data_IF_584885328247
#
_entry.id   IF_584885328247
#
_cell.length_a   1.000
_cell.length_b   1.000
_cell.length_c   1.000
_cell.angle_alpha   90.00
_cell.angle_beta   90.00
_cell.angle_gamma   90.00
#
_symmetry.space_group_name_H-M   'P 1'
#
loop_
_entity.id
_entity.type
_entity.pdbx_description
1 polymer ?
#
# COMPACT_ATOMS: atom_id res chain seq x y z
N UNK A 1 -52.16 -14.60 -30.56
CA UNK A 1 -52.90 -13.31 -29.32
C UNK A 1 -52.67 -13.14 -28.23
N UNK A 2 -52.81 -11.60 -28.28
CA UNK A 2 -52.79 -10.47 -27.55
C UNK A 2 -51.23 -10.50 -26.76
N UNK A 3 -50.09 -9.45 -26.98
CA UNK A 3 -50.42 -7.81 -26.81
C UNK A 3 -50.64 -7.35 -25.72
N UNK A 4 -49.51 -6.76 -25.11
CA UNK A 4 -49.67 -5.63 -24.06
C UNK A 4 -47.99 -5.66 -23.18
N UNK A 5 -47.39 -4.21 -24.27
CA UNK A 5 -47.55 -3.18 -24.79
C UNK A 5 -48.20 -2.00 -23.46
N UNK A 6 -46.55 -1.50 -22.92
CA UNK A 6 -46.53 -0.08 -22.18
C UNK A 6 -45.48 0.59 -22.58
N UNK A 7 -45.83 1.78 -22.77
CA UNK A 7 -44.34 2.76 -23.49
C UNK A 7 -43.61 3.78 -22.35
N UNK A 8 -42.95 4.75 -22.50
CA UNK A 8 -41.71 5.07 -21.49
C UNK A 8 -42.80 6.65 -20.99
N UNK A 9 -41.55 7.14 -20.08
CA UNK A 9 -42.43 8.23 -19.58
C UNK A 9 -41.05 9.17 -18.94
N UNK A 10 -40.93 9.92 -19.34
CA UNK A 10 -39.89 11.03 -19.61
C UNK A 10 -39.53 12.11 -17.82
N UNK A 11 -38.53 13.11 -18.33
CA UNK A 11 -38.27 14.29 -17.31
C UNK A 11 -37.47 14.39 -15.75
N UNK A 12 -36.60 15.07 -15.70
CA UNK A 12 -36.74 16.70 -15.94
C UNK A 12 -35.31 16.73 -15.84
N UNK A 13 -34.93 18.23 -17.11
CA UNK A 13 -34.00 18.86 -16.82
C UNK A 13 -33.55 19.55 -15.26
N UNK A 14 -32.86 20.02 -14.62
CA UNK A 14 -32.54 21.54 -13.87
C UNK A 14 -31.04 22.16 -14.70
N UNK A 15 -31.48 23.12 -14.85
CA UNK A 15 -30.05 24.12 -15.32
C UNK A 15 -29.52 24.69 -14.10
N UNK A 16 -28.20 24.96 -14.37
CA UNK A 16 -27.11 25.74 -13.88
C UNK A 16 -27.44 26.72 -12.71
N UNK A 17 -26.71 26.14 -11.73
CA UNK A 17 -25.14 27.71 -10.70
C UNK A 17 -24.77 26.97 -10.54
N UNK A 18 -23.38 27.77 -11.07
CA UNK A 18 -23.28 29.60 -11.14
C UNK A 18 -22.52 29.66 -9.46
N UNK A 19 -21.48 28.82 -9.62
CA UNK A 19 -20.43 29.69 -8.84
C UNK A 19 -18.63 29.59 -9.11
N UNK A 20 -18.66 31.10 -9.89
CA UNK A 20 -17.13 31.34 -10.00
C UNK A 20 -16.93 31.76 -8.73
N UNK A 21 -15.96 31.36 -8.05
CA UNK A 21 -15.20 31.67 -6.75
C UNK A 21 -13.81 31.60 -7.53
N UNK A 22 -13.33 33.10 -7.49
CA UNK A 22 -12.09 33.54 -7.80
C UNK A 22 -11.56 33.54 -6.40
N UNK A 23 -10.80 32.58 -6.18
CA UNK A 23 -9.63 32.86 -5.51
C UNK A 23 -8.10 33.20 -6.20
N UNK A 24 -8.24 34.26 -6.47
CA UNK A 24 -6.57 34.88 -6.70
C UNK A 24 -5.49 34.32 -5.30
N UNK A 25 -5.07 33.34 -5.36
CA UNK A 25 -4.25 33.18 -4.59
C UNK A 25 -2.64 34.16 -5.21
N UNK A 26 -2.55 34.88 -4.51
CA UNK A 26 -1.49 35.49 -4.71
C UNK A 26 0.08 34.99 -4.63
N UNK A 27 0.70 34.59 -6.27
CA UNK A 27 1.92 34.18 -6.24
C UNK A 27 2.94 34.49 -5.63
N UNK A 28 2.66 34.84 -3.74
CA UNK A 28 4.21 34.80 -3.23
C UNK A 28 5.52 34.25 -3.65
N UNK A 29 6.43 35.03 -4.23
CA UNK A 29 7.49 34.58 -4.89
C UNK A 29 8.10 33.52 -4.92
N UNK A 30 7.77 32.52 -6.05
CA UNK A 30 9.06 31.80 -6.45
C UNK A 30 10.38 32.53 -6.34
N UNK A 31 11.27 32.23 -5.27
CA UNK A 31 12.45 32.70 -5.40
C UNK A 31 13.38 31.87 -6.46
N UNK A 32 13.99 32.42 -7.08
CA UNK A 32 14.30 31.69 -8.28
C UNK A 32 15.97 31.11 -7.38
N UNK A 33 16.28 29.88 -7.68
CA UNK A 33 17.14 29.43 -7.56
C UNK A 33 18.10 29.85 -8.51
N UNK A 34 18.06 31.18 -8.14
CA UNK A 34 20.01 31.67 -9.06
C UNK A 34 20.87 30.92 -9.23
N UNK A 35 21.03 30.26 -10.43
CA UNK A 35 22.08 29.10 -10.99
C UNK A 35 23.30 29.99 -10.29
N UNK A 36 23.97 29.11 -9.90
CA UNK A 36 25.79 29.96 -8.86
C UNK A 36 26.16 29.32 -10.23
N UNK A 37 26.86 31.07 -10.17
CA UNK A 37 27.88 31.48 -11.30
C UNK A 37 29.44 30.55 -10.60
N UNK A 38 29.71 29.76 -11.26
CA UNK A 38 31.10 29.12 -11.02
C UNK A 38 32.06 29.56 -11.04
N UNK A 39 32.29 30.99 -11.33
CA UNK A 39 33.24 31.92 -12.04
C UNK A 39 33.29 32.71 -10.56
N UNK A 40 32.95 32.10 -9.52
CA UNK A 40 32.55 32.84 -8.15
C UNK A 40 33.06 32.05 -6.37
N UNK A 41 33.41 30.62 -7.15
CA UNK A 41 33.88 29.93 -5.99
C UNK A 41 35.75 30.54 -5.75
N UNK A 42 35.31 30.85 -4.42
CA UNK A 42 36.76 31.45 -3.66
C UNK A 42 37.60 29.82 -3.37
N UNK A 43 38.58 30.08 -2.65
CA UNK A 43 39.53 29.54 -2.09
C UNK A 43 38.56 28.83 -0.65
N UNK A 44 38.39 29.99 -0.12
CA UNK A 44 37.86 30.12 1.27
C UNK A 44 36.50 29.33 0.87
N UNK A 45 35.21 29.30 0.24
CA UNK A 45 34.22 28.49 -0.04
C UNK A 45 34.71 27.01 0.07
N UNK A 46 35.97 26.90 -0.54
CA UNK A 46 36.21 25.47 -0.46
C UNK A 46 36.36 25.10 0.81
N UNK A 47 37.05 26.14 1.60
CA UNK A 47 37.26 25.57 2.97
C UNK A 47 36.48 25.33 3.88
N UNK A 48 35.45 26.15 3.84
CA UNK A 48 33.95 26.31 4.24
C UNK A 48 33.51 24.63 4.30
N UNK A 49 33.81 24.80 2.87
CA UNK A 49 32.64 23.30 2.76
C UNK A 49 33.36 21.97 3.32
N UNK A 50 34.65 21.67 3.28
CA UNK A 50 35.54 20.90 3.84
C UNK A 50 35.22 20.97 5.57
N UNK A 51 35.12 22.44 6.01
CA UNK A 51 34.93 22.12 7.28
C UNK A 51 33.62 21.80 8.01
N UNK A 52 32.18 22.16 6.84
CA UNK A 52 31.31 21.34 7.13
C UNK A 52 31.28 19.77 6.93
N UNK A 53 32.30 19.30 6.00
CA UNK A 53 31.87 17.88 5.99
C UNK A 53 33.05 17.53 6.95
N UNK A 54 33.59 17.96 7.45
CA UNK A 54 34.40 17.22 8.75
C UNK A 54 33.54 17.65 9.80
N UNK A 55 32.33 18.28 9.79
CA UNK A 55 31.64 18.64 11.23
C UNK A 55 30.73 17.49 10.80
N UNK A 56 30.02 17.37 9.88
CA UNK A 56 28.99 16.16 9.45
C UNK A 56 29.75 14.66 9.67
N UNK A 57 30.66 14.33 9.19
CA UNK A 57 31.77 12.93 9.69
C UNK A 57 31.33 13.16 11.19
N UNK A 58 32.11 13.96 11.85
CA UNK A 58 32.11 13.81 13.39
C UNK A 58 30.41 13.52 14.08
N UNK A 59 29.19 13.68 13.66
CA UNK A 59 28.17 13.74 13.67
C UNK A 59 27.43 12.50 13.71
N UNK A 60 28.29 11.97 12.47
CA UNK A 60 27.51 10.31 11.73
C UNK A 60 28.59 9.12 12.68
N UNK A 61 29.70 9.93 13.03
CA UNK A 61 30.39 8.88 14.14
C UNK A 61 30.09 9.11 15.39
N UNK A 62 29.86 9.66 15.75
CA UNK A 62 28.41 9.96 17.04
C UNK A 62 27.15 9.20 17.03
N UNK A 63 26.58 9.52 16.01
CA UNK A 63 25.65 8.76 15.59
C UNK A 63 26.07 7.26 15.53
N UNK A 64 27.02 6.91 15.14
CA UNK A 64 26.97 5.45 14.87
C UNK A 64 27.52 4.85 15.96
N UNK A 65 28.33 5.39 16.99
CA UNK A 65 29.03 4.84 18.20
C UNK A 65 27.81 5.08 18.99
N UNK A 66 26.52 6.15 19.14
CA UNK A 66 25.39 5.69 20.21
C UNK A 66 24.83 4.82 19.50
N UNK A 67 24.14 4.32 18.07
CA UNK A 67 23.59 3.21 17.58
C UNK A 67 24.20 1.58 17.93
N UNK A 68 25.29 2.06 17.80
CA UNK A 68 26.16 0.51 18.42
C UNK A 68 26.53 0.50 19.93
N UNK A 69 26.75 1.62 20.78
CA UNK A 69 26.29 1.74 22.47
C UNK A 69 24.83 1.22 22.54
N UNK A 70 23.40 1.80 22.14
CA UNK A 70 22.38 1.14 22.17
C UNK A 70 22.39 -0.30 21.49
N UNK A 71 23.23 -0.99 21.48
CA UNK A 71 23.20 -2.68 21.02
C UNK A 71 22.78 -2.79 19.52
N UNK A 72 24.05 -3.18 18.99
CA UNK A 72 23.26 -4.34 17.76
C UNK A 72 22.74 -5.50 18.48
N UNK A 73 21.61 -5.14 18.20
CA UNK A 73 20.48 -6.40 17.69
C UNK A 73 21.20 -6.67 16.34
N UNK A 74 22.12 -7.33 16.41
CA UNK A 74 22.12 -8.29 14.95
C UNK A 74 20.82 -8.64 14.49
N UNK A 75 20.61 -8.53 13.06
CA UNK A 75 19.64 -8.80 12.31
C UNK A 75 20.16 -10.06 11.97
N UNK A 76 20.59 -10.88 12.99
CA UNK A 76 21.04 -12.85 12.39
C UNK A 76 18.83 -13.11 12.74
N UNK A 77 18.58 -13.54 11.80
CA UNK A 77 17.43 -14.52 11.33
C UNK A 77 16.21 -13.79 12.43
N UNK A 78 15.63 -12.24 12.50
CA UNK A 78 15.03 -12.36 13.33
C UNK A 78 13.79 -11.16 12.23
N UNK A 79 12.88 -11.99 12.09
CA UNK A 79 11.36 -11.67 11.43
C UNK A 79 11.20 -10.77 12.66
N UNK A 80 11.39 -9.74 13.07
CA UNK A 80 9.88 -8.95 13.98
C UNK A 80 9.02 -8.80 13.36
N UNK A 81 8.45 -9.85 12.80
CA UNK A 81 6.54 -10.30 12.67
C UNK A 81 6.46 -10.29 14.01
N UNK A 82 5.08 -9.54 14.53
CA UNK A 82 5.15 -9.52 16.20
C UNK A 82 4.99 -11.18 16.31
N UNK A 83 5.60 -11.44 17.02
CA UNK A 83 5.44 -12.83 17.66
C UNK A 83 4.59 -12.61 19.37
N UNK A 84 3.76 -11.83 19.41
CA UNK A 84 2.68 -11.39 20.47
C UNK A 84 1.68 -12.28 20.63
N UNK A 85 1.71 -13.39 20.81
CA UNK A 85 0.69 -14.51 20.49
C UNK A 85 -1.15 -14.44 20.22
N UNK A 86 -0.75 -13.71 18.85
CA UNK A 86 -2.08 -13.37 17.78
C UNK A 86 -1.77 -13.41 16.80
N UNK A 87 -2.28 -14.65 16.73
CA UNK A 87 -2.08 -14.72 14.98
C UNK A 87 -2.88 -13.79 13.82
N UNK A 88 -2.09 -13.41 13.32
CA UNK A 88 -3.17 -12.13 12.41
C UNK A 88 -4.19 -12.94 12.06
N UNK A 89 -4.62 -14.08 11.42
CA UNK A 89 -5.76 -15.04 10.71
C UNK A 89 -6.18 -15.09 11.78
N UNK A 90 -5.92 -14.85 13.38
CA UNK A 90 -7.00 -15.74 14.56
C UNK A 90 -8.03 -14.02 15.07
N UNK A 91 -7.43 -12.82 14.71
CA UNK A 91 -8.33 -12.19 14.97
C UNK A 91 -7.50 -10.40 13.82
N UNK A 92 -8.09 -10.77 12.76
CA UNK A 92 -7.07 -9.78 11.88
C UNK A 92 -7.85 -8.40 12.10
N UNK A 93 -9.15 -8.13 12.81
CA UNK A 93 -9.52 -6.62 12.90
C UNK A 93 -8.94 -5.92 14.10
N UNK A 94 -7.50 -6.83 15.07
CA UNK A 94 -7.04 -6.10 15.77
C UNK A 94 -5.64 -5.12 15.05
N UNK A 95 -5.61 -5.54 13.60
CA UNK A 95 -4.72 -4.80 12.64
C UNK A 95 -5.11 -3.79 11.78
N UNK A 96 -5.68 -3.57 11.81
CA UNK A 96 -6.46 -3.00 11.07
C UNK A 96 -6.58 -0.91 10.85
N UNK A 97 -5.41 -0.36 9.44
CA UNK A 97 -4.92 0.50 9.77
C UNK A 97 -3.33 0.07 9.57
N UNK A 98 -2.78 -1.06 10.59
CA UNK A 98 -1.31 -1.30 10.49
C UNK A 98 -0.74 -1.97 9.26
N UNK A 99 0.56 -1.43 9.04
CA UNK A 99 1.29 -2.58 8.30
C UNK A 99 1.34 -3.58 8.87
N UNK A 100 1.59 -4.98 8.20
CA UNK A 100 1.63 -6.39 8.26
C UNK A 100 2.21 -6.80 7.21
N UNK A 101 3.24 -7.81 7.68
CA UNK A 101 3.61 -8.69 7.12
C UNK A 101 3.34 -10.43 7.64
N UNK A 102 2.73 -10.95 6.57
CA UNK A 102 2.45 -12.50 6.88
C UNK A 102 1.82 -13.00 6.09
N UNK A 103 2.59 -14.62 6.29
CA UNK A 103 2.97 -15.45 5.67
C UNK A 103 1.40 -16.38 5.30
N UNK A 104 1.01 -17.17 4.30
CA UNK A 104 0.00 -18.02 4.47
C UNK A 104 -0.11 -18.66 3.19
N UNK A 105 -0.96 -19.66 2.94
CA UNK A 105 -1.41 -20.22 1.95
C UNK A 105 -2.06 -19.92 0.95
N UNK A 106 -1.98 -19.77 -0.13
CA UNK A 106 -3.24 -19.10 -1.22
C UNK A 106 -4.31 -20.47 -1.54
N UNK A 107 -5.17 -19.91 -0.58
CA UNK A 107 -6.43 -21.13 -0.67
C UNK A 107 -7.56 -20.99 -2.09
N UNK A 108 -7.63 -19.58 -2.35
CA UNK A 108 -8.30 -19.45 -3.51
C UNK A 108 -7.49 -18.01 -4.24
N UNK A 109 -7.71 -18.61 -5.42
CA UNK A 109 -7.29 -17.17 -6.66
C UNK A 109 -8.40 -15.96 -7.02
N UNK A 110 -8.59 -15.18 -6.88
CA UNK A 110 -9.99 -14.76 -7.06
C UNK A 110 -9.58 -13.48 -8.61
N UNK A 111 -8.31 -12.75 -8.88
CA UNK A 111 -8.18 -12.38 -10.32
C UNK A 111 -6.62 -12.24 -10.19
N UNK A 112 -6.69 -12.02 -11.28
CA UNK A 112 -5.13 -11.92 -11.36
C UNK A 112 -5.39 -11.40 -12.95
N UNK A 113 -4.79 -9.93 -13.12
CA UNK A 113 -4.33 -8.89 -14.35
C UNK A 113 -3.14 -8.58 -14.87
N UNK A 114 -3.30 -8.15 -15.90
CA UNK A 114 -1.84 -7.10 -15.67
C UNK A 114 -1.35 -5.89 -14.94
N UNK A 115 -2.31 -5.72 -14.33
CA UNK A 115 -2.50 -4.04 -13.35
C UNK A 115 -2.78 -4.82 -12.09
N UNK A 116 -3.27 -5.86 -11.50
CA UNK A 116 -3.56 -6.01 -10.06
C UNK A 116 -3.74 -7.65 -9.94
N UNK A 117 -3.86 -8.05 -8.67
CA UNK A 117 -3.95 -9.28 -8.02
C UNK A 117 -5.11 -9.28 -6.73
N UNK A 118 -5.63 -10.34 -6.97
CA UNK A 118 -6.55 -10.53 -5.82
C UNK A 118 -6.70 -11.94 -5.59
N UNK A 119 -6.17 -12.71 -4.58
CA UNK A 119 -6.39 -13.90 -3.98
C UNK A 119 -6.87 -13.85 -2.05
N UNK A 120 -7.25 -15.12 -2.01
CA UNK A 120 -7.55 -15.20 -0.55
C UNK A 120 -6.33 -16.14 0.37
N UNK A 121 -5.58 -15.70 1.64
CA UNK A 121 -4.73 -16.30 1.97
C UNK A 121 -5.41 -16.68 3.47
N UNK A 122 -4.72 -18.23 4.01
CA UNK A 122 -5.09 -18.78 5.42
C UNK A 122 -3.69 -19.30 5.62
N UNK A 123 -3.61 -18.73 7.19
CA UNK A 123 -2.50 -19.29 7.99
C UNK A 123 -3.10 -21.14 8.03
N UNK A 124 -2.47 -21.49 9.44
CA UNK A 124 -2.48 -22.61 10.07
C UNK A 124 -3.86 -22.52 11.14
N UNK A 125 -4.03 -21.23 11.10
CA UNK A 125 -5.75 -21.41 12.05
C UNK A 125 -6.23 -19.96 11.66
N UNK A 126 -7.09 -19.74 11.81
CA UNK A 126 -8.47 -18.83 11.41
C UNK A 126 -8.91 -18.78 10.22
N UNK A 127 -9.78 -17.65 9.84
CA UNK A 127 -10.56 -17.94 8.79
C UNK A 127 -9.94 -16.66 7.33
N UNK A 128 -9.74 -17.51 6.10
CA UNK A 128 -9.15 -16.89 5.18
C UNK A 128 -9.26 -15.11 5.22
N UNK A 129 -8.15 -14.72 4.94
CA UNK A 129 -8.59 -13.47 4.63
C UNK A 129 -7.73 -12.92 3.13
N UNK A 130 -8.47 -11.95 2.65
CA UNK A 130 -8.07 -11.53 1.17
C UNK A 130 -7.20 -10.51 0.88
N UNK A 131 -6.35 -11.08 0.15
CA UNK A 131 -5.26 -10.07 -0.65
C UNK A 131 -5.85 -8.90 -1.74
N UNK A 132 -5.55 -7.87 -1.40
CA UNK A 132 -5.36 -7.12 -3.09
C UNK A 132 -4.42 -6.42 -3.53
N UNK A 133 -3.59 -6.33 -3.93
CA UNK A 133 -2.76 -5.41 -4.86
C UNK A 133 -2.99 -4.93 -5.87
N UNK A 134 -2.59 -3.54 -6.27
CA UNK A 134 -2.61 -2.84 -7.21
C UNK A 134 -1.24 -2.85 -7.87
N UNK A 135 -0.75 -3.97 -8.14
CA UNK A 135 0.47 -4.27 -9.15
C UNK A 135 -0.05 -5.82 -9.03
N UNK A 136 0.33 -6.30 -10.84
CA UNK A 136 0.78 -7.47 -10.73
C UNK A 136 1.26 -8.33 -9.88
N UNK A 137 0.72 -9.22 -9.14
CA UNK A 137 2.09 -10.16 -8.61
C UNK A 137 2.79 -11.23 -9.25
N UNK A 138 3.64 -11.84 -8.91
CA UNK A 138 4.40 -13.41 -9.41
C UNK A 138 3.56 -13.98 -10.01
N UNK A 139 3.33 -14.93 -10.56
CA UNK A 139 3.11 -15.98 -10.86
C UNK A 139 2.68 -16.76 -9.82
N UNK A 140 1.07 -16.74 -9.03
CA UNK A 140 1.24 -17.72 -8.02
C UNK A 140 -0.34 -18.12 -8.20
N UNK A 141 -0.11 -19.66 -7.85
CA UNK A 141 -1.51 -20.51 -7.87
C UNK A 141 -2.22 -20.83 -6.39
N UNK A 142 -3.24 -21.23 -6.53
CA UNK A 142 -4.25 -21.97 -5.32
C UNK A 142 -3.17 -23.24 -4.91
N UNK A 143 -2.95 -23.24 -3.42
CA UNK A 143 -1.63 -23.96 -3.05
C UNK A 143 -0.21 -23.50 -2.11
N UNK A 144 -0.14 -22.86 -3.31
CA UNK A 144 1.04 -21.69 -2.99
C UNK A 144 1.59 -21.17 -1.41
N UNK A 145 2.65 -21.36 -1.06
CA UNK A 145 2.81 -20.52 0.40
C UNK A 145 3.69 -19.03 -0.09
N UNK A 146 3.06 -17.77 0.62
CA UNK A 146 2.90 -16.88 -0.43
C UNK A 146 3.45 -15.88 1.35
N UNK A 147 4.65 -14.98 0.83
CA UNK A 147 4.64 -14.03 1.96
C UNK A 147 3.77 -12.61 1.71
N UNK A 148 3.01 -11.83 2.45
CA UNK A 148 2.57 -10.82 1.80
C UNK A 148 2.57 -9.42 2.90
N UNK A 149 3.53 -8.68 2.73
CA UNK A 149 3.46 -7.20 3.07
C UNK A 149 2.27 -6.45 2.54
N UNK A 150 1.53 -5.62 3.60
CA UNK A 150 0.71 -5.14 3.31
C UNK A 150 0.02 -3.95 4.37
N UNK A 151 -0.85 -3.25 4.00
CA UNK A 151 -2.18 -2.69 5.15
C UNK A 151 -3.34 -3.18 5.68
N UNK A 152 -3.45 -3.50 6.62
CA UNK A 152 -5.09 -4.46 6.98
C UNK A 152 -5.77 -2.87 7.17
N UNK A 153 -7.21 -3.48 6.33
CA UNK A 153 -8.19 -2.98 5.96
C UNK A 153 -9.33 -3.80 6.06
N UNK A 154 -10.22 -2.60 6.80
CA UNK A 154 -11.93 -3.15 6.26
C UNK A 154 -12.80 -2.83 5.56
N UNK A 155 -13.34 -3.74 4.58
CA UNK A 155 -13.44 -3.65 3.17
C UNK A 155 -15.01 -2.61 3.09
N UNK A 156 -14.88 -1.31 2.72
CA UNK A 156 -15.46 -0.97 2.26
C UNK A 156 -15.78 -0.08 1.06
N UNK A 157 -17.24 -0.61 0.01
CA UNK A 157 -17.30 0.17 -1.04
C UNK A 157 -17.09 1.70 -1.17
N UNK A 158 -17.34 2.19 -0.47
CA UNK A 158 -17.11 3.66 -1.07
C UNK A 158 -15.78 4.60 -0.72
N UNK A 159 -14.63 3.08 0.33
CA UNK A 159 -13.39 3.64 0.39
C UNK A 159 -12.47 2.95 -0.47
N UNK A 160 -12.98 2.05 -1.45
CA UNK A 160 -12.09 0.76 -1.84
C UNK A 160 -10.52 0.97 -2.58
N UNK A 161 -10.92 2.28 -3.47
CA UNK A 161 -10.24 2.54 -4.20
C UNK A 161 -9.09 3.00 -3.80
N UNK A 162 -9.58 4.05 -2.51
CA UNK A 162 -8.61 4.67 -1.69
C UNK A 162 -7.51 3.95 -0.67
N UNK A 163 -8.34 2.95 -0.22
CA UNK A 163 -8.07 2.04 0.79
C UNK A 163 -6.39 0.90 -0.20
N UNK A 164 -7.17 0.21 -1.29
CA UNK A 164 -6.03 -0.20 -2.08
C UNK A 164 -5.45 0.21 -3.04
N UNK A 165 -5.84 1.22 -3.45
CA UNK A 165 -4.94 1.85 -4.67
C UNK A 165 -5.18 1.63 -5.99
N UNK A 166 -6.50 1.01 -6.08
CA UNK A 166 -7.18 0.43 -7.43
C UNK A 166 -8.76 0.03 -7.42
N UNK A 167 -9.45 0.88 -8.22
CA UNK A 167 -10.59 0.36 -8.73
C UNK A 167 -11.27 -0.84 -8.57
N UNK A 168 -11.99 -1.24 -7.87
CA UNK A 168 -12.71 -2.84 -7.66
C UNK A 168 -12.99 -3.09 -9.12
N UNK A 169 -13.22 -2.25 -10.10
CA UNK A 169 -13.82 -3.10 -11.52
C UNK A 169 -12.66 -3.01 -12.66
N UNK A 170 -11.39 -2.73 -11.80
CA UNK A 170 -10.06 -3.16 -12.59
C UNK A 170 -9.80 -4.49 -12.09
N UNK A 171 -9.84 -4.88 -11.21
CA UNK A 171 -9.46 -6.00 -10.73
C UNK A 171 -10.41 -6.96 -10.54
N UNK A 172 -11.85 -6.85 -10.06
CA UNK A 172 -12.73 -7.91 -10.83
C UNK A 172 -13.68 -8.10 -11.51
N UNK A 173 -14.03 -9.03 -12.42
CA UNK A 173 -14.74 -9.04 -13.22
C UNK A 173 -16.14 -8.65 -13.29
N UNK A 174 -16.56 -8.89 -11.89
CA UNK A 174 -17.99 -8.90 -11.05
C UNK A 174 -17.89 -8.07 -9.84
N UNK A 175 -17.65 -6.76 -9.98
CA UNK A 175 -17.32 -6.12 -8.31
C UNK A 175 -18.35 -6.01 -7.13
N UNK A 176 -19.25 -5.69 -7.74
CA UNK A 176 -20.71 -5.63 -6.87
C UNK A 176 -20.69 -6.86 -5.87
N UNK A 177 -20.52 -7.94 -6.76
CA UNK A 177 -21.05 -9.09 -5.80
C UNK A 177 -19.82 -9.86 -4.87
N UNK A 178 -18.64 -9.29 -5.47
CA UNK A 178 -17.43 -9.33 -4.43
C UNK A 178 -17.64 -8.62 -3.35
N UNK A 179 -17.90 -7.22 -3.39
CA UNK A 179 -17.70 -6.29 -2.24
C UNK A 179 -19.29 -6.49 -1.65
N UNK A 180 -20.14 -6.73 -2.17
CA UNK A 180 -21.62 -7.25 -1.08
C UNK A 180 -20.94 -8.19 -0.24
N UNK A 181 -19.97 -9.40 -0.55
CA UNK A 181 -19.63 -10.63 -0.51
C UNK A 181 -18.29 -10.08 0.99
N UNK A 182 -17.38 -9.65 0.80
CA UNK A 182 -16.26 -8.91 1.52
C UNK A 182 -16.63 -8.04 2.45
N UNK A 183 -17.91 -7.10 2.57
CA UNK A 183 -17.66 -5.34 3.03
C UNK A 183 -18.26 -5.93 4.65
N UNK A 184 -17.21 -4.94 5.77
CA UNK A 184 -17.23 -5.12 6.47
C UNK A 184 -15.93 -6.27 7.17
N UNK A 185 -15.26 -6.86 6.53
CA UNK A 185 -14.40 -8.06 6.37
C UNK A 185 -12.61 -7.30 6.69
N UNK A 186 -11.60 -7.73 7.00
CA UNK A 186 -10.29 -7.41 6.83
C UNK A 186 -9.90 -8.27 5.46
N UNK A 187 -9.39 -7.27 4.77
CA UNK A 187 -8.31 -8.10 3.63
C UNK A 187 -7.15 -7.06 3.91
N UNK A 188 -6.04 -7.25 2.94
CA UNK A 188 -4.93 -6.54 3.08
C UNK A 188 -4.49 -6.10 1.65
N UNK A 189 -4.14 -5.00 1.53
CA UNK A 189 -4.04 -3.90 0.66
C UNK A 189 -2.22 -3.83 0.65
N UNK A 190 -2.07 -5.06 -0.18
CA UNK A 190 -0.65 -5.58 -0.30
C UNK A 190 0.25 -4.66 -1.45
N UNK A 191 1.45 -4.49 -0.58
CA UNK A 191 2.33 -4.04 -1.28
C UNK A 191 3.23 -4.58 -1.77
N UNK A 192 3.58 -5.81 -1.48
CA UNK A 192 4.75 -6.54 -1.95
C UNK A 192 4.52 -8.24 -1.30
N UNK A 193 4.41 -8.79 -2.47
CA UNK A 193 3.97 -10.26 -2.25
C UNK A 193 5.59 -11.08 -2.88
N UNK A 194 5.92 -12.10 -2.14
CA UNK A 194 6.61 -12.95 -2.34
C UNK A 194 6.22 -14.41 -2.09
N UNK A 195 6.89 -15.56 -3.44
CA UNK A 195 6.29 -16.76 -3.09
C UNK A 195 7.61 -17.48 -2.37
N UNK A 196 7.41 -17.86 -1.35
CA UNK A 196 8.18 -18.99 -0.13
C UNK A 196 8.66 -19.92 -1.14
N UNK A 197 9.51 -20.47 -0.79
CA UNK A 197 10.19 -21.46 -1.63
C UNK A 197 9.78 -22.25 -0.54
N UNK A 198 9.19 -23.81 -1.50
CA UNK A 198 8.13 -24.78 -1.21
C UNK A 198 9.41 -25.21 0.05
N UNK A 199 8.76 -26.12 1.32
CA UNK A 199 9.27 -26.77 1.86
C UNK A 199 10.41 -27.70 1.76
N UNK A 200 11.62 -28.09 1.85
CA UNK A 200 12.60 -28.96 1.24
C UNK A 200 11.90 -30.41 1.67
N UNK A 201 11.19 -31.16 1.27
CA UNK A 201 10.47 -32.41 1.22
C UNK A 201 11.58 -33.20 2.24
N UNK A 202 11.16 -33.76 3.41
CA UNK A 202 12.02 -34.72 3.68
C UNK A 202 11.30 -36.20 3.51
#
# INVERSE_FOLDING_TARGET
MSSSGRKPAPSCSCRVVGAAFGVTLGLVGCSDPGTPDPSGITAEDLQQVQEEVARLEDRVATLEDQVSAMGSTDPADGSTTPSDERTFFGDPGSFVGEEVTVRGRITELLASTDVASAFRIAGDTGDPVGVVSATPSPEVAAGDVVEVTGTAVEVAPDTFEADFGIAADAVFGNPEAWLSGAEGQVALAAVRIEAAPAPAGD
#
